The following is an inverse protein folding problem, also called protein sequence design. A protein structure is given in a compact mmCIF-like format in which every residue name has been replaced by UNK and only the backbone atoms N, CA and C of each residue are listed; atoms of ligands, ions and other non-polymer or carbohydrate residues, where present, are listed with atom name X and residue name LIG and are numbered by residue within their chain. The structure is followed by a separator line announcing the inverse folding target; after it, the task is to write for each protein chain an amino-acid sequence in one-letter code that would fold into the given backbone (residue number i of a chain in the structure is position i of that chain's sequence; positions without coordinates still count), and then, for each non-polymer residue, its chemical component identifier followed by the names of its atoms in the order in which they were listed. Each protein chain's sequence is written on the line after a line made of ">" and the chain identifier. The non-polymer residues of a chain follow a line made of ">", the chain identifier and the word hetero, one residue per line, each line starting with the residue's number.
data_IF_423318776760
#
_entry.id   IF_423318776760
#
_cell.length_a   1.000
_cell.length_b   1.000
_cell.length_c   1.000
_cell.angle_alpha   90.00
_cell.angle_beta   90.00
_cell.angle_gamma   90.00
#
_symmetry.space_group_name_H-M   'P 1'
#
loop_
_entity.id
_entity.type
_entity.pdbx_description
1 polymer ?
#
# COMPACT_ATOMS: atom_id res chain seq x y z
N UNK A 1 -46.21 -10.25 54.47
CA UNK A 1 -46.22 -11.35 53.34
C UNK A 1 -45.72 -10.54 52.07
N UNK A 2 -46.70 -10.01 51.64
CA UNK A 2 -46.31 -9.39 50.06
C UNK A 2 -45.04 -8.16 49.73
N UNK A 3 -44.85 -7.39 50.76
CA UNK A 3 -43.57 -6.55 51.14
C UNK A 3 -42.53 -7.49 50.64
N UNK A 4 -42.16 -8.93 51.50
CA UNK A 4 -41.06 -9.31 51.89
C UNK A 4 -41.02 -10.20 50.47
N UNK A 5 -41.81 -10.49 49.70
CA UNK A 5 -41.94 -11.35 48.58
C UNK A 5 -41.49 -9.83 47.38
N UNK A 6 -41.78 -9.25 47.39
CA UNK A 6 -41.63 -7.63 46.33
C UNK A 6 -39.95 -7.35 46.80
N UNK A 7 -39.67 -7.40 47.99
CA UNK A 7 -37.91 -7.10 48.01
C UNK A 7 -37.46 -8.21 47.39
N UNK A 8 -37.65 -8.99 47.62
CA UNK A 8 -36.66 -10.79 47.15
C UNK A 8 -36.66 -10.74 45.44
N UNK A 9 -37.88 -9.92 45.38
CA UNK A 9 -37.98 -9.69 43.69
C UNK A 9 -36.55 -8.92 43.19
N UNK A 10 -36.87 -7.67 43.97
CA UNK A 10 -36.11 -6.34 43.53
C UNK A 10 -34.68 -7.17 43.48
N UNK A 11 -34.41 -7.63 44.54
CA UNK A 11 -33.05 -8.06 45.15
C UNK A 11 -32.15 -8.77 43.69
N UNK A 12 -33.41 -9.72 43.57
CA UNK A 12 -32.89 -10.64 42.40
C UNK A 12 -33.08 -10.23 40.78
N UNK A 13 -33.83 -9.19 40.51
CA UNK A 13 -33.52 -8.23 39.85
C UNK A 13 -32.20 -7.99 39.22
N UNK A 14 -31.87 -6.92 40.92
CA UNK A 14 -30.15 -6.12 40.53
C UNK A 14 -29.84 -7.03 40.29
N UNK A 15 -29.46 -8.26 40.75
CA UNK A 15 -28.47 -9.20 40.90
C UNK A 15 -28.34 -9.40 39.38
N UNK A 16 -29.38 -9.94 38.87
CA UNK A 16 -29.51 -10.28 37.50
C UNK A 16 -28.54 -8.87 36.29
N UNK A 17 -29.46 -7.59 36.55
CA UNK A 17 -28.79 -6.50 35.68
C UNK A 17 -27.38 -6.63 36.20
N UNK A 18 -26.55 -6.09 37.36
CA UNK A 18 -25.82 -6.28 37.46
C UNK A 18 -24.49 -7.16 36.52
N UNK A 19 -24.89 -8.35 36.51
CA UNK A 19 -24.29 -9.64 36.05
C UNK A 19 -24.39 -9.24 34.77
N UNK A 20 -25.82 -9.00 34.00
CA UNK A 20 -25.53 -8.93 32.50
C UNK A 20 -24.64 -6.91 32.27
N UNK A 21 -24.57 -6.07 33.25
CA UNK A 21 -23.62 -5.18 33.27
C UNK A 21 -22.52 -5.67 33.18
N UNK A 22 -21.52 -6.44 33.94
CA UNK A 22 -20.63 -7.03 34.16
C UNK A 22 -19.69 -7.95 33.21
N UNK A 23 -20.98 -8.66 32.90
CA UNK A 23 -20.56 -10.14 31.83
C UNK A 23 -20.41 -9.84 29.90
N UNK A 24 -21.52 -8.52 29.86
CA UNK A 24 -22.03 -8.20 28.15
C UNK A 24 -21.69 -6.98 28.55
N UNK A 25 -22.48 -6.09 28.87
CA UNK A 25 -21.94 -4.30 28.51
C UNK A 25 -20.36 -3.82 28.68
N UNK A 26 -19.67 -4.50 29.92
CA UNK A 26 -18.38 -4.16 29.95
C UNK A 26 -17.21 -4.57 28.90
N UNK A 27 -17.61 -6.13 28.19
CA UNK A 27 -16.99 -6.76 26.90
C UNK A 27 -16.91 -5.67 25.87
N UNK A 28 -18.59 -5.37 25.52
CA UNK A 28 -18.91 -4.72 23.98
C UNK A 28 -18.48 -3.41 24.45
N UNK A 29 -18.08 -2.50 25.26
CA UNK A 29 -17.68 -1.32 25.55
C UNK A 29 -15.98 -1.51 25.36
N UNK A 30 -15.43 -2.60 24.94
CA UNK A 30 -14.01 -2.61 24.72
C UNK A 30 -13.54 -2.98 23.79
N UNK A 31 -14.68 -4.13 22.99
CA UNK A 31 -14.86 -4.11 21.44
C UNK A 31 -14.82 -3.08 20.90
N UNK A 32 -16.02 -2.19 21.11
CA UNK A 32 -16.14 -0.79 20.38
C UNK A 32 -15.07 0.21 20.60
N UNK A 33 -14.51 0.12 21.39
CA UNK A 33 -12.98 1.10 21.44
C UNK A 33 -12.10 0.81 20.84
N UNK A 34 -11.35 -0.63 20.75
CA UNK A 34 -10.88 -1.33 19.51
C UNK A 34 -11.15 -1.02 18.08
N UNK A 35 -12.67 -1.54 17.78
CA UNK A 35 -13.08 -1.27 16.63
C UNK A 35 -12.69 0.17 15.92
N UNK A 36 -12.76 1.12 17.27
CA UNK A 36 -12.58 2.74 16.60
C UNK A 36 -10.85 2.74 16.60
N UNK A 37 -10.05 2.39 17.31
CA UNK A 37 -8.71 1.95 17.12
C UNK A 37 -8.49 1.61 15.38
N UNK A 38 -9.30 0.60 14.98
CA UNK A 38 -8.75 -0.37 13.44
C UNK A 38 -9.31 0.75 12.84
N UNK A 39 -10.09 1.35 13.11
CA UNK A 39 -11.17 2.49 11.36
C UNK A 39 -10.06 3.61 11.39
N UNK A 40 -9.19 3.51 12.65
CA UNK A 40 -8.52 4.52 12.41
C UNK A 40 -7.04 4.45 11.87
N UNK A 41 -7.40 3.43 11.21
CA UNK A 41 -5.89 2.45 11.25
C UNK A 41 -4.96 2.10 12.23
N UNK A 42 -4.80 2.44 13.06
CA UNK A 42 -3.96 1.32 14.70
C UNK A 42 -4.08 0.70 15.03
N UNK A 43 -2.89 -0.21 14.36
CA UNK A 43 -3.16 -1.53 14.48
C UNK A 43 -1.62 -2.12 15.92
N UNK A 44 -1.30 -1.18 16.28
CA UNK A 44 -0.02 -1.87 17.33
C UNK A 44 -0.33 -2.01 18.59
N UNK A 45 -1.10 -1.90 19.57
CA UNK A 45 -1.32 -1.61 20.62
C UNK A 45 -2.84 -2.04 21.00
N UNK A 46 -3.27 -3.34 20.75
CA UNK A 46 -4.48 -3.64 20.63
C UNK A 46 -4.25 -4.75 21.02
N UNK A 47 -4.64 -5.14 22.68
CA UNK A 47 -4.23 -6.46 23.33
C UNK A 47 -5.58 -7.19 23.23
N UNK A 48 -5.73 -8.56 22.58
CA UNK A 48 -6.48 -9.95 22.71
C UNK A 48 -7.26 -9.62 23.61
N UNK A 49 -8.86 -9.58 22.83
CA UNK A 49 -9.82 -10.01 24.16
C UNK A 49 -9.92 -11.01 24.45
N UNK A 50 -10.18 -11.17 25.88
CA UNK A 50 -9.95 -12.56 26.63
C UNK A 50 -11.42 -13.35 26.44
N UNK A 51 -11.26 -14.55 26.56
CA UNK A 51 -12.30 -15.59 25.78
C UNK A 51 -13.06 -16.00 26.98
N UNK A 52 -12.69 -15.67 28.42
CA UNK A 52 -13.11 -16.20 29.68
C UNK A 52 -14.32 -16.43 29.83
N UNK A 53 -15.23 -15.95 29.05
CA UNK A 53 -16.98 -16.04 29.43
C UNK A 53 -17.75 -15.93 28.12
N UNK A 54 -19.07 -16.12 28.17
CA UNK A 54 -20.34 -16.43 27.11
C UNK A 54 -20.13 -16.13 26.15
N UNK A 55 -19.20 -14.68 25.30
CA UNK A 55 -18.56 -14.39 24.49
C UNK A 55 -17.28 -14.54 23.59
N UNK A 56 -16.77 -15.92 24.12
CA UNK A 56 -15.34 -16.68 23.87
C UNK A 56 -15.53 -16.98 22.24
N UNK A 57 -16.99 -17.78 22.12
CA UNK A 57 -16.51 -17.73 20.30
C UNK A 57 -16.78 -16.55 19.56
N UNK A 58 -17.34 -15.23 20.18
CA UNK A 58 -17.11 -13.99 19.45
C UNK A 58 -15.96 -13.34 19.61
N UNK A 59 -15.08 -13.39 20.50
CA UNK A 59 -13.70 -12.46 20.78
C UNK A 59 -12.72 -13.44 20.27
N UNK A 60 -12.65 -14.73 19.97
CA UNK A 60 -12.34 -15.40 19.84
C UNK A 60 -12.17 -15.73 17.80
N UNK A 61 -13.25 -14.92 17.21
CA UNK A 61 -13.52 -15.09 15.77
C UNK A 61 -12.95 -13.23 15.57
N UNK A 62 -13.39 -12.34 16.42
CA UNK A 62 -12.99 -11.23 16.09
C UNK A 62 -11.10 -11.01 16.12
N UNK A 63 -10.70 -11.82 17.16
CA UNK A 63 -9.22 -11.97 17.02
C UNK A 63 -8.59 -12.21 15.93
N UNK A 64 -9.03 -13.19 15.49
CA UNK A 64 -8.89 -14.05 13.68
C UNK A 64 -8.94 -12.70 12.86
N UNK A 65 -10.25 -12.52 12.48
CA UNK A 65 -10.04 -10.92 12.03
C UNK A 65 -9.48 -10.47 12.06
N UNK A 66 -9.25 -9.58 13.22
CA UNK A 66 -8.10 -8.69 13.57
C UNK A 66 -6.52 -8.94 12.94
N UNK A 67 -6.46 -10.42 13.51
CA UNK A 67 -5.03 -10.67 13.04
C UNK A 67 -4.63 -10.46 11.22
N UNK A 68 -5.85 -11.31 10.90
CA UNK A 68 -5.94 -11.25 9.44
C UNK A 68 -5.80 -9.35 8.39
N UNK A 69 -6.63 -8.58 9.66
CA UNK A 69 -6.62 -7.33 8.99
C UNK A 69 -5.05 -6.60 9.19
N UNK A 70 -4.52 -6.94 10.36
CA UNK A 70 -3.18 -6.58 10.55
C UNK A 70 -1.94 -7.08 9.85
N UNK A 71 -2.04 -8.43 9.42
CA UNK A 71 -1.30 -8.92 8.26
C UNK A 71 -1.58 -8.71 7.07
N UNK A 72 -3.20 -8.27 6.10
CA UNK A 72 -3.46 -8.08 4.99
C UNK A 72 -2.59 -6.29 4.87
N UNK A 73 -2.80 -5.78 6.17
CA UNK A 73 -2.07 -4.43 5.87
C UNK A 73 -0.87 -4.43 5.99
N UNK A 74 0.34 -5.57 6.20
CA UNK A 74 1.45 -5.44 6.23
C UNK A 74 1.85 -5.89 4.85
N UNK A 75 0.79 -6.93 4.32
CA UNK A 75 1.43 -7.33 3.09
C UNK A 75 1.38 -5.91 1.92
N UNK A 76 -0.14 -5.37 2.09
CA UNK A 76 -0.11 -4.12 1.24
C UNK A 76 0.93 -3.44 1.61
N UNK A 77 1.75 -2.96 2.71
CA UNK A 77 2.73 -2.12 2.78
C UNK A 77 3.67 -2.70 1.74
N UNK A 78 4.18 -4.16 1.93
CA UNK A 78 5.08 -4.90 1.88
C UNK A 78 4.90 -4.82 -0.07
N UNK A 79 3.55 -5.00 -0.83
CA UNK A 79 3.62 -4.84 -1.89
C UNK A 79 3.92 -3.58 -2.46
N UNK A 80 3.40 -2.44 -1.53
CA UNK A 80 3.57 -1.28 -2.40
C UNK A 80 5.00 -0.28 -2.39
N UNK A 81 6.03 -1.14 -1.22
CA UNK A 81 7.31 -1.40 -1.45
C UNK A 81 7.89 -1.77 -2.81
N UNK A 82 7.56 -3.10 -2.81
CA UNK A 82 8.14 -3.86 -3.56
C UNK A 82 7.33 -3.43 -5.25
N UNK A 83 6.57 -2.78 -5.60
CA UNK A 83 5.98 -2.30 -6.49
C UNK A 83 6.41 -0.47 -6.86
N UNK A 84 7.06 -0.12 -5.60
CA UNK A 84 8.30 0.77 -6.30
C UNK A 84 9.52 0.57 -6.53
N UNK A 85 9.84 -0.44 -5.45
CA UNK A 85 10.94 -0.97 -6.37
C UNK A 85 11.28 -1.54 -8.04
N UNK A 86 10.54 -1.78 -8.04
CA UNK A 86 10.09 -2.52 -9.62
C UNK A 86 10.14 -1.46 -10.84
N UNK A 87 9.23 -0.31 -10.11
CA UNK A 87 9.61 0.70 -11.21
C UNK A 87 10.53 1.79 -11.43
N UNK A 88 11.47 1.85 -9.85
CA UNK A 88 12.93 2.09 -10.38
C UNK A 88 13.99 1.27 -10.89
N UNK A 89 13.47 0.09 -10.64
CA UNK A 89 14.68 -0.86 -11.29
C UNK A 89 14.39 -0.64 -13.25
N UNK A 90 12.76 -0.71 -13.82
CA UNK A 90 12.22 -0.96 -15.11
C UNK A 90 13.29 0.59 -15.33
N UNK A 91 12.72 1.90 -14.85
CA UNK A 91 13.45 3.33 -15.14
C UNK A 91 15.08 2.98 -15.44
N UNK A 92 15.90 2.80 -14.61
CA UNK A 92 17.35 2.21 -14.83
C UNK A 92 17.03 1.73 -16.19
N UNK A 93 16.57 0.25 -15.93
CA UNK A 93 17.29 -0.46 -16.85
C UNK A 93 16.93 -0.18 -18.54
N UNK A 94 15.79 0.40 -18.47
CA UNK A 94 15.03 0.86 -19.96
C UNK A 94 15.70 1.96 -20.39
N UNK A 95 16.61 3.37 -19.38
CA UNK A 95 17.23 4.50 -19.58
C UNK A 95 18.75 4.25 -20.03
N UNK A 96 19.08 3.13 -19.22
CA UNK A 96 20.57 2.50 -20.37
C UNK A 96 20.19 2.05 -21.60
N UNK A 97 19.56 1.59 -22.29
CA UNK A 97 19.91 1.25 -23.41
C UNK A 97 19.41 2.37 -24.38
N UNK A 98 18.54 3.20 -23.91
CA UNK A 98 17.80 4.69 -24.49
C UNK A 98 19.31 5.83 -24.75
N UNK A 99 20.05 5.76 -23.83
CA UNK A 99 21.37 6.44 -23.22
C UNK A 99 22.35 5.99 -24.51
N UNK A 100 22.23 4.36 -24.82
CA UNK A 100 23.10 3.75 -25.69
C UNK A 100 23.04 4.27 -27.27
N UNK A 101 21.52 4.18 -27.61
CA UNK A 101 21.57 4.54 -28.42
C UNK A 101 21.44 5.97 -28.88
N UNK A 102 21.32 6.74 -28.14
CA UNK A 102 21.47 8.53 -28.27
C UNK A 102 23.06 8.21 -28.51
N UNK A 103 24.18 7.64 -27.72
CA UNK A 103 25.53 8.13 -28.07
C UNK A 103 25.63 7.63 -29.28
N UNK A 104 25.48 6.37 -29.65
CA UNK A 104 25.67 5.78 -30.81
C UNK A 104 25.32 6.27 -31.65
N UNK A 105 24.33 6.90 -32.01
CA UNK A 105 23.63 7.77 -33.17
C UNK A 105 24.79 8.93 -33.38
N UNK A 106 24.73 9.84 -32.03
CA UNK A 106 25.78 10.45 -32.03
C UNK A 106 27.41 10.76 -32.56
N UNK A 107 27.67 9.61 -32.12
CA UNK A 107 29.16 8.90 -32.06
C UNK A 107 29.05 8.50 -33.98
N UNK A 108 28.46 7.68 -34.10
CA UNK A 108 28.23 7.72 -35.72
C UNK A 108 28.22 8.52 -36.79
N UNK A 109 27.37 9.65 -36.25
CA UNK A 109 27.07 10.94 -36.72
C UNK A 109 28.13 12.16 -36.91
N UNK A 110 28.82 12.18 -35.59
CA UNK A 110 30.12 12.85 -36.01
C UNK A 110 31.19 12.40 -36.85
N UNK A 111 31.48 10.75 -36.27
CA UNK A 111 32.00 10.25 -37.76
C UNK A 111 31.76 10.84 -39.10
N UNK A 112 30.84 10.22 -39.64
CA UNK A 112 30.12 10.37 -40.79
C UNK A 112 30.35 11.97 -41.46
N UNK A 113 30.71 13.47 -41.20
CA UNK A 113 30.53 14.25 -40.21
C UNK A 113 32.08 14.83 -40.42
N UNK A 114 32.91 14.12 -39.79
CA UNK A 114 34.21 14.35 -39.60
C UNK A 114 35.03 13.21 -41.11
N UNK A 115 34.47 12.31 -41.79
CA UNK A 115 34.98 11.96 -43.14
C UNK A 115 34.97 13.09 -44.06
N UNK A 116 35.91 12.89 -44.81
CA UNK A 116 37.01 14.00 -45.58
C UNK A 116 36.11 13.22 -47.12
N UNK A 117 35.52 12.68 -47.07
CA UNK A 117 35.08 12.58 -48.29
C UNK A 117 34.00 13.69 -49.58
N UNK A 118 34.16 13.69 -50.33
CA UNK A 118 33.59 14.85 -51.00
C UNK A 118 31.77 15.34 -50.74
N UNK A 119 31.04 14.53 -50.31
CA UNK A 119 29.96 15.16 -49.44
C UNK A 119 30.04 14.19 -48.54
N UNK A 120 29.41 14.33 -47.29
CA UNK A 120 28.50 13.82 -46.16
C UNK A 120 27.30 13.01 -46.66
N UNK A 121 26.90 11.68 -46.53
CA UNK A 121 25.72 11.23 -46.82
C UNK A 121 24.58 11.78 -46.08
N UNK A 122 23.80 12.51 -46.88
CA UNK A 122 23.28 13.26 -46.27
C UNK A 122 22.03 12.71 -45.70
N UNK A 123 21.32 11.45 -46.51
CA UNK A 123 20.57 10.71 -46.09
C UNK A 123 20.72 10.03 -45.03
N UNK A 124 21.94 9.36 -44.39
CA UNK A 124 22.60 8.50 -43.57
C UNK A 124 22.23 9.56 -42.02
N UNK A 125 22.85 10.96 -42.03
CA UNK A 125 22.66 12.09 -41.36
C UNK A 125 21.13 11.97 -40.81
N UNK A 126 20.58 12.34 -42.03
CA UNK A 126 19.19 12.40 -41.63
C UNK A 126 18.32 11.41 -40.98
N UNK A 127 18.80 10.18 -40.87
CA UNK A 127 18.63 8.77 -40.41
C UNK A 127 18.94 8.90 -38.73
N UNK A 128 20.03 9.51 -38.84
CA UNK A 128 20.67 9.22 -37.51
C UNK A 128 20.01 10.39 -36.26
N UNK A 129 19.77 11.27 -37.24
CA UNK A 129 18.87 12.44 -36.50
C UNK A 129 17.78 11.93 -35.54
N UNK A 130 16.93 11.21 -36.72
CA UNK A 130 15.73 10.42 -36.68
C UNK A 130 16.05 9.81 -35.10
N UNK A 131 17.08 8.96 -35.43
CA UNK A 131 16.88 7.69 -34.22
C UNK A 131 17.34 8.13 -33.27
N UNK A 132 18.40 9.31 -33.00
CA UNK A 132 18.08 10.02 -31.49
C UNK A 132 17.08 10.91 -31.42
N UNK A 133 16.72 11.43 -31.88
CA UNK A 133 15.02 11.90 -31.64
C UNK A 133 14.33 11.30 -31.07
N UNK A 134 14.22 10.21 -31.71
CA UNK A 134 13.08 9.17 -30.98
C UNK A 134 13.69 8.39 -29.72
N UNK A 135 14.81 8.32 -29.39
CA UNK A 135 14.95 7.59 -28.55
C UNK A 135 15.47 8.71 -27.01
N UNK A 136 15.34 10.24 -27.67
CA UNK A 136 15.07 11.03 -26.51
C UNK A 136 13.53 11.16 -26.37
N UNK A 137 12.65 11.60 -27.13
CA UNK A 137 11.47 11.57 -27.23
C UNK A 137 10.78 9.86 -26.31
N UNK A 138 11.10 8.84 -26.44
CA UNK A 138 10.76 7.68 -25.56
C UNK A 138 11.54 7.77 -24.32
N UNK A 139 12.81 8.17 -24.35
CA UNK A 139 12.95 8.34 -22.84
C UNK A 139 12.69 9.62 -21.97
N UNK A 140 11.82 10.76 -22.55
CA UNK A 140 10.76 11.56 -22.01
C UNK A 140 9.56 10.81 -21.66
N UNK A 141 9.07 10.49 -22.48
CA UNK A 141 8.06 9.56 -22.04
C UNK A 141 7.96 8.52 -20.89
N UNK A 142 8.99 7.76 -21.08
CA UNK A 142 9.20 6.85 -19.83
C UNK A 142 9.09 7.49 -18.85
N UNK A 143 10.26 8.27 -18.58
CA UNK A 143 10.53 9.25 -17.50
C UNK A 143 8.93 10.11 -16.77
N UNK A 144 8.60 10.50 -17.62
CA UNK A 144 6.90 10.83 -17.33
C UNK A 144 5.98 9.89 -16.88
N UNK A 145 6.26 8.50 -17.16
CA UNK A 145 5.42 7.69 -17.11
C UNK A 145 5.77 6.97 -15.63
N UNK A 146 6.68 7.06 -15.76
CA UNK A 146 7.17 6.55 -14.17
C UNK A 146 7.16 7.23 -13.16
N UNK A 147 7.25 9.00 -12.99
CA UNK A 147 6.90 10.02 -12.27
C UNK A 147 5.34 9.92 -12.00
N UNK A 148 4.74 9.66 -12.62
CA UNK A 148 2.86 9.49 -12.65
C UNK A 148 3.03 8.32 -11.68
N UNK A 149 3.57 7.00 -12.43
CA UNK A 149 3.53 5.98 -11.10
C UNK A 149 3.83 6.13 -10.26
N UNK A 150 5.06 7.23 -9.80
CA UNK A 150 5.71 7.09 -8.46
C UNK A 150 5.38 7.46 -8.07
N UNK A 151 4.74 8.37 -8.12
CA UNK A 151 3.55 9.84 -7.69
C UNK A 151 2.07 9.17 -6.87
N UNK A 152 1.81 8.09 -8.01
CA UNK A 152 0.31 7.78 -7.16
C UNK A 152 1.06 6.95 -5.76
N UNK A 153 2.14 6.49 -5.91
CA UNK A 153 2.28 5.53 -4.60
C UNK A 153 3.20 6.46 -3.37
N UNK A 154 3.14 7.97 -3.49
CA UNK A 154 3.64 8.66 -2.68
C UNK A 154 2.61 9.19 -1.72
N UNK A 155 1.38 9.40 -2.35
CA UNK A 155 -0.37 10.23 -1.92
C UNK A 155 -0.90 9.63 -0.37
N UNK A 156 0.16 8.64 0.19
CA UNK A 156 -0.79 7.77 1.72
C UNK A 156 0.12 7.81 2.67
#
# INVERSE_FOLDING_TARGET
>A
MGTILAAVIICIVLIFALYLFINVMLPLRKIKDIVAKISEGKFDTIPAIDDSHSFGVFSSAFNAMYEELKKSREREIALKDKETEVYATLGRELTDPLTSIKLTSELLRTRLIAKKESEPDEYALEKLDLIYNRADQTGILLKNLLSNALDDMGEF
#
